data_IF_799831926118
#
_entry.id   IF_799831926118
#
_cell.length_a   1.000
_cell.length_b   1.000
_cell.length_c   1.000
_cell.angle_alpha   90.00
_cell.angle_beta   90.00
_cell.angle_gamma   90.00
#
_symmetry.space_group_name_H-M   'P 1'
#
loop_
_entity.id
_entity.type
_entity.pdbx_description
1 polymer ?
#
# COMPACT_ATOMS: atom_id res chain seq x y z
N UNK A 1 -23.13 -4.27 -53.68
CA UNK A 1 -23.55 -4.78 -51.57
C UNK A 1 -22.33 -5.17 -51.38
N UNK A 2 -22.48 -4.71 -49.63
CA UNK A 2 -23.14 -3.77 -48.87
C UNK A 2 -22.14 -4.33 -47.95
N UNK A 3 -21.97 -3.07 -47.12
CA UNK A 3 -21.49 -3.12 -45.74
C UNK A 3 -21.87 -3.86 -44.48
N UNK A 4 -21.61 -4.06 -43.50
CA UNK A 4 -21.98 -3.76 -41.97
C UNK A 4 -21.16 -4.66 -40.92
N UNK A 5 -21.22 -4.21 -39.94
CA UNK A 5 -20.33 -4.73 -38.62
C UNK A 5 -21.17 -5.29 -37.78
N UNK A 6 -21.28 -6.18 -36.44
CA UNK A 6 -21.75 -5.99 -35.10
C UNK A 6 -21.28 -5.87 -34.20
N UNK A 7 -22.51 -4.77 -32.93
CA UNK A 7 -21.72 -4.31 -32.02
C UNK A 7 -22.75 -4.80 -30.57
N UNK A 8 -22.15 -4.96 -29.67
CA UNK A 8 -22.69 -5.19 -28.53
C UNK A 8 -24.32 -5.93 -27.89
N UNK A 9 -23.69 -6.50 -27.06
CA UNK A 9 -25.23 -7.18 -26.51
C UNK A 9 -25.25 -6.36 -24.53
N UNK A 10 -26.69 -6.53 -24.13
CA UNK A 10 -26.71 -5.83 -23.06
C UNK A 10 -28.09 -6.60 -21.85
N UNK A 11 -28.05 -6.39 -21.27
CA UNK A 11 -29.07 -6.58 -20.08
C UNK A 11 -29.75 -7.68 -19.70
N UNK A 12 -29.49 -7.77 -18.46
CA UNK A 12 -30.64 -8.06 -17.29
C UNK A 12 -31.67 -9.30 -16.96
N UNK A 13 -31.83 -10.04 -16.35
CA UNK A 13 -33.71 -10.38 -15.70
C UNK A 13 -32.77 -11.25 -14.29
N UNK A 14 -33.85 -11.10 -13.07
CA UNK A 14 -34.88 -10.37 -12.61
C UNK A 14 -35.14 -10.42 -11.28
N UNK A 15 -36.63 -10.36 -10.15
CA UNK A 15 -36.43 -10.39 -9.21
C UNK A 15 -38.18 -10.68 -8.78
N UNK A 16 -37.97 -11.43 -7.91
CA UNK A 16 -39.78 -11.73 -7.11
C UNK A 16 -39.28 -12.78 -5.62
N UNK A 17 -40.04 -12.91 -4.79
CA UNK A 17 -41.41 -12.44 -4.25
C UNK A 17 -41.28 -13.11 -2.42
N UNK A 18 -42.02 -11.99 -1.69
CA UNK A 18 -42.02 -13.25 0.03
C UNK A 18 -43.42 -13.63 0.12
N UNK A 19 -43.57 -13.55 1.49
CA UNK A 19 -44.19 -15.22 2.25
C UNK A 19 -45.45 -14.26 3.40
N UNK A 20 -46.36 -14.73 4.12
CA UNK A 20 -45.71 -15.68 5.62
C UNK A 20 -46.90 -16.68 6.56
N UNK A 21 -46.29 -16.21 7.21
CA UNK A 21 -47.15 -16.93 8.82
C UNK A 21 -47.60 -18.42 8.66
N UNK A 22 -47.96 -18.73 9.94
CA UNK A 22 -49.09 -19.39 11.25
C UNK A 22 -47.94 -19.82 12.33
N UNK A 23 -48.43 -20.15 13.90
CA UNK A 23 -48.14 -20.70 14.93
C UNK A 23 -49.43 -21.56 15.49
N UNK A 24 -49.19 -22.49 16.37
CA UNK A 24 -48.31 -21.84 17.98
C UNK A 24 -47.57 -23.29 18.27
N UNK A 25 -47.21 -23.75 19.84
CA UNK A 25 -47.90 -23.76 20.45
C UNK A 25 -46.38 -23.83 21.64
N UNK A 26 -46.70 -23.66 23.17
CA UNK A 26 -45.70 -24.05 24.14
C UNK A 26 -45.27 -23.11 25.74
N UNK A 27 -45.53 -23.48 26.89
CA UNK A 27 -45.80 -23.03 27.98
C UNK A 27 -44.87 -22.75 28.94
N UNK A 28 -43.81 -22.45 29.18
CA UNK A 28 -44.02 -21.89 31.03
C UNK A 28 -43.32 -20.91 31.01
N UNK A 29 -43.92 -20.29 32.23
CA UNK A 29 -44.12 -19.32 33.17
C UNK A 29 -42.26 -18.51 33.53
N UNK A 30 -41.90 -17.31 33.10
CA UNK A 30 -40.57 -17.08 33.52
C UNK A 30 -40.68 -15.26 34.01
N UNK A 31 -40.27 -14.64 35.19
CA UNK A 31 -40.53 -13.23 35.56
C UNK A 31 -40.02 -12.52 34.52
N UNK A 32 -40.73 -11.71 33.76
CA UNK A 32 -40.03 -10.80 33.02
C UNK A 32 -40.13 -9.14 33.72
N UNK A 33 -38.57 -9.00 33.89
CA UNK A 33 -38.08 -7.50 34.12
C UNK A 33 -37.81 -6.73 32.95
N UNK A 34 -38.75 -5.83 32.67
CA UNK A 34 -38.57 -4.78 31.75
C UNK A 34 -38.17 -3.71 32.51
N UNK A 35 -36.94 -3.16 31.61
CA UNK A 35 -36.21 -1.92 32.34
C UNK A 35 -35.20 -1.04 31.64
N UNK A 36 -36.54 -0.39 30.79
CA UNK A 36 -35.77 0.54 29.86
C UNK A 36 -34.97 1.83 30.03
N UNK A 37 -33.56 1.32 29.89
CA UNK A 37 -32.09 1.87 30.03
C UNK A 37 -32.34 3.58 29.25
N UNK A 38 -33.38 3.68 28.73
CA UNK A 38 -33.52 5.48 28.29
C UNK A 38 -34.34 5.97 29.22
N UNK A 39 -34.75 5.64 30.69
CA UNK A 39 -35.19 6.67 31.10
C UNK A 39 -34.26 7.14 31.76
N UNK A 40 -33.38 8.27 31.59
CA UNK A 40 -33.24 9.79 31.98
C UNK A 40 -32.43 10.99 31.57
N UNK A 41 -33.81 11.78 30.42
CA UNK A 41 -33.20 12.67 29.78
C UNK A 41 -32.79 14.55 30.37
N UNK A 42 -31.44 14.03 30.94
CA UNK A 42 -31.67 15.68 31.25
C UNK A 42 -30.59 16.10 30.71
N UNK A 43 -30.75 17.47 30.87
CA UNK A 43 -29.56 18.49 30.10
C UNK A 43 -28.30 19.03 30.79
N UNK A 44 -27.66 19.85 30.19
CA UNK A 44 -26.32 20.58 30.48
C UNK A 44 -25.05 19.68 30.97
N UNK A 45 -24.21 19.94 29.88
CA UNK A 45 -22.39 19.93 29.88
C UNK A 45 -22.02 20.93 28.37
N UNK A 46 -21.00 21.63 29.07
CA UNK A 46 -21.05 22.86 28.37
C UNK A 46 -19.42 22.41 26.97
N UNK A 47 -19.86 23.74 25.97
CA UNK A 47 -18.99 22.93 24.45
C UNK A 47 -17.36 23.28 24.92
N UNK A 48 -16.78 22.64 25.57
CA UNK A 48 -15.00 22.70 25.74
C UNK A 48 -14.24 21.29 26.28
N UNK A 49 -13.63 21.49 25.20
CA UNK A 49 -12.55 20.15 25.26
C UNK A 49 -12.34 19.54 24.13
N UNK A 50 -13.39 19.66 22.77
CA UNK A 50 -13.11 18.76 22.08
C UNK A 50 -12.22 18.93 21.10
N UNK A 51 -10.65 18.46 21.86
CA UNK A 51 -9.08 19.14 21.06
C UNK A 51 -8.36 17.22 21.24
N UNK A 52 -8.79 16.68 22.48
CA UNK A 52 -8.16 15.41 22.25
C UNK A 52 -9.13 13.91 22.11
N UNK A 53 -9.16 13.84 20.72
CA UNK A 53 -9.30 12.39 20.78
C UNK A 53 -9.79 11.91 19.07
N UNK A 54 -8.40 11.46 18.54
CA UNK A 54 -8.78 10.69 17.12
C UNK A 54 -10.09 9.36 17.43
N UNK A 55 -10.27 8.91 16.66
CA UNK A 55 -11.30 7.60 17.16
C UNK A 55 -10.07 6.47 17.18
N UNK A 56 -10.69 5.93 17.69
CA UNK A 56 -9.76 4.31 17.57
C UNK A 56 -10.03 2.96 16.51
N UNK A 57 -9.16 3.65 15.42
CA UNK A 57 -9.38 2.72 14.78
C UNK A 57 -9.73 1.36 14.82
N UNK A 58 -10.73 1.08 14.11
CA UNK A 58 -11.15 -0.85 14.74
C UNK A 58 -9.82 -1.23 14.36
N UNK A 59 -9.03 -1.95 15.84
CA UNK A 59 -8.51 -3.10 15.51
C UNK A 59 -8.77 -4.47 15.52
N UNK A 60 -8.22 -4.72 14.14
CA UNK A 60 -9.09 -6.17 13.77
C UNK A 60 -8.44 -7.16 14.88
N UNK A 61 -8.76 -7.89 15.16
CA UNK A 61 -8.57 -8.95 15.81
C UNK A 61 -7.87 -10.47 15.42
N UNK A 62 -7.09 -10.09 14.63
CA UNK A 62 -6.28 -11.42 13.75
C UNK A 62 -5.31 -11.95 14.61
N UNK A 63 -5.63 -13.21 15.12
CA UNK A 63 -4.42 -13.93 15.78
C UNK A 63 -3.16 -13.52 15.35
N UNK A 64 -2.43 -13.60 16.52
CA UNK A 64 -0.86 -13.50 16.36
C UNK A 64 -0.57 -14.92 16.26
N UNK A 65 -0.33 -14.96 14.58
CA UNK A 65 0.53 -16.62 14.44
C UNK A 65 2.17 -16.30 14.83
N UNK A 66 2.71 -16.65 15.68
CA UNK A 66 4.09 -16.58 15.92
C UNK A 66 4.93 -16.73 15.14
N UNK A 67 5.85 -15.71 14.73
CA UNK A 67 6.78 -16.01 13.21
C UNK A 67 7.55 -16.76 13.02
N UNK A 68 6.39 -17.79 12.64
CA UNK A 68 7.57 -19.23 12.41
C UNK A 68 8.77 -19.10 11.20
N UNK A 69 9.59 -18.71 12.20
CA UNK A 69 10.92 -18.75 11.25
C UNK A 69 11.70 -19.87 10.45
N UNK A 70 11.95 -19.99 9.10
CA UNK A 70 12.11 -21.03 8.48
C UNK A 70 13.68 -20.33 8.43
N UNK A 71 14.64 -21.13 8.39
CA UNK A 71 16.13 -21.12 8.54
C UNK A 71 15.80 -20.49 6.82
N UNK A 72 16.36 -19.56 6.69
CA UNK A 72 16.81 -18.77 5.40
C UNK A 72 18.33 -18.90 5.23
N UNK A 73 18.98 -19.57 4.42
CA UNK A 73 19.99 -19.30 4.51
C UNK A 73 20.71 -17.91 3.63
N UNK A 74 20.70 -17.17 4.43
CA UNK A 74 20.91 -15.55 3.90
C UNK A 74 22.50 -15.43 3.45
N UNK A 75 22.94 -15.01 2.43
CA UNK A 75 23.94 -14.53 2.01
C UNK A 75 24.26 -12.93 3.50
N UNK A 76 25.11 -12.64 3.90
CA UNK A 76 25.81 -11.82 4.50
C UNK A 76 25.11 -10.18 4.06
N UNK A 77 24.99 -10.44 2.65
CA UNK A 77 24.28 -8.97 2.06
C UNK A 77 23.35 -9.34 1.49
N UNK A 78 21.86 -8.88 0.58
CA UNK A 78 21.53 -8.70 -0.08
C UNK A 78 21.92 -7.86 -0.92
N UNK A 79 21.19 -8.27 -2.53
CA UNK A 79 21.51 -7.16 -3.29
C UNK A 79 20.04 -7.09 -4.20
N UNK A 80 19.71 -5.50 -4.62
CA UNK A 80 18.57 -6.09 -5.43
C UNK A 80 18.53 -5.10 -7.09
N UNK A 81 17.93 -5.59 -8.04
CA UNK A 81 18.44 -5.31 -9.59
C UNK A 81 17.50 -3.77 -9.61
N UNK A 82 18.08 -3.04 -10.25
CA UNK A 82 17.68 -1.53 -10.62
C UNK A 82 16.54 -1.17 -11.44
N UNK A 83 16.76 -2.30 -12.48
CA UNK A 83 15.91 -2.60 -13.49
C UNK A 83 13.77 -3.32 -13.18
N UNK A 84 14.11 -4.16 -12.27
CA UNK A 84 12.65 -4.66 -11.95
C UNK A 84 12.54 -5.15 -10.45
N UNK A 85 13.17 -4.79 -9.70
CA UNK A 85 13.06 -4.50 -8.26
C UNK A 85 13.14 -5.91 -7.77
N UNK A 86 13.47 -6.99 -8.35
CA UNK A 86 13.94 -8.81 -8.07
C UNK A 86 15.68 -8.08 -6.69
N UNK A 87 15.38 -8.76 -5.37
CA UNK A 87 16.49 -9.31 -4.65
C UNK A 87 16.64 -10.28 -4.64
N UNK A 88 18.20 -10.40 -4.42
CA UNK A 88 19.32 -11.58 -4.28
C UNK A 88 19.45 -12.20 -3.22
N UNK A 89 18.85 -13.13 -2.41
CA UNK A 89 19.43 -13.34 -1.43
C UNK A 89 19.94 -15.11 -0.68
N UNK A 90 20.58 -15.38 -2.18
CA UNK A 90 20.66 -17.05 -1.74
C UNK A 90 21.65 -17.09 -1.10
N UNK A 91 22.35 -18.70 -0.33
CA UNK A 91 23.38 -19.27 -0.36
C UNK A 91 24.76 -18.59 -0.53
N UNK A 92 25.05 -18.10 -1.74
CA UNK A 92 26.40 -18.35 -2.22
C UNK A 92 26.35 -16.74 -2.38
N UNK A 93 27.30 -16.19 -2.03
CA UNK A 93 27.50 -14.55 -1.84
C UNK A 93 27.97 -13.62 -3.12
N UNK A 94 26.91 -12.93 -3.41
CA UNK A 94 26.59 -12.24 -4.93
C UNK A 94 28.16 -11.86 -5.68
N UNK A 95 29.15 -11.51 -4.61
CA UNK A 95 30.47 -11.12 -5.10
C UNK A 95 31.24 -12.57 -5.75
N UNK A 96 30.94 -13.33 -5.71
CA UNK A 96 31.43 -14.67 -6.10
C UNK A 96 30.42 -15.21 -7.53
N UNK A 97 29.64 -14.51 -7.67
CA UNK A 97 28.90 -15.02 -9.25
C UNK A 97 29.28 -14.15 -10.32
N UNK A 98 29.10 -15.24 -11.27
CA UNK A 98 30.64 -15.42 -12.63
C UNK A 98 29.64 -13.42 -13.06
N UNK A 99 30.31 -13.09 -13.72
CA UNK A 99 29.92 -11.46 -14.23
C UNK A 99 28.71 -12.25 -15.52
N UNK A 100 28.72 -13.09 -15.76
CA UNK A 100 27.29 -13.65 -17.39
C UNK A 100 25.94 -14.01 -15.73
N UNK A 101 26.38 -13.67 -14.89
CA UNK A 101 24.90 -13.84 -14.32
C UNK A 101 23.98 -12.70 -14.70
N UNK A 102 22.77 -13.13 -14.98
CA UNK A 102 21.56 -12.22 -15.22
C UNK A 102 20.28 -12.25 -14.49
N UNK A 103 20.09 -11.50 -14.10
CA UNK A 103 18.73 -11.39 -13.11
C UNK A 103 17.24 -11.90 -13.87
N UNK A 104 16.91 -13.11 -13.42
CA UNK A 104 15.87 -14.25 -13.58
C UNK A 104 14.51 -13.53 -13.75
N UNK A 105 14.27 -12.33 -13.62
CA UNK A 105 13.11 -11.03 -14.13
C UNK A 105 13.07 -11.05 -14.92
N UNK A 106 14.08 -9.83 -15.41
CA UNK A 106 14.44 -9.23 -16.57
C UNK A 106 15.23 -9.49 -17.57
N UNK A 107 16.43 -10.08 -17.41
CA UNK A 107 17.53 -10.53 -18.10
C UNK A 107 18.52 -8.87 -17.83
N UNK A 108 18.34 -8.38 -16.65
CA UNK A 108 19.56 -7.08 -16.45
C UNK A 108 21.07 -7.74 -15.95
N UNK A 109 22.34 -7.45 -16.68
CA UNK A 109 23.45 -8.10 -16.16
C UNK A 109 24.07 -7.74 -14.21
N UNK A 110 24.75 -8.39 -14.04
CA UNK A 110 25.26 -8.40 -12.78
C UNK A 110 25.62 -7.08 -12.32
N UNK A 111 26.35 -6.22 -13.13
CA UNK A 111 26.33 -4.93 -13.03
C UNK A 111 25.08 -3.56 -12.76
N UNK A 112 23.64 -4.23 -13.12
CA UNK A 112 22.42 -3.05 -12.50
C UNK A 112 21.82 -3.33 -11.18
N UNK A 113 22.76 -4.67 -10.50
CA UNK A 113 22.24 -4.92 -9.27
C UNK A 113 23.36 -3.42 -8.32
N UNK A 114 22.78 -3.49 -6.84
CA UNK A 114 22.95 -2.64 -5.82
C UNK A 114 22.58 -3.20 -4.65
N UNK A 115 24.23 -3.08 -3.01
CA UNK A 115 23.76 -3.48 -2.14
C UNK A 115 22.32 -3.04 -1.58
N UNK A 116 21.49 -4.19 -1.01
CA UNK A 116 19.79 -3.95 -0.36
C UNK A 116 20.31 -4.07 0.77
N UNK A 117 20.20 -2.52 1.40
CA UNK A 117 20.23 -2.70 2.87
C UNK A 117 19.02 -3.15 3.88
N UNK A 118 17.82 -2.83 3.36
CA UNK A 118 16.33 -3.41 4.34
C UNK A 118 16.29 -5.11 4.48
N UNK A 119 15.91 -5.51 5.57
CA UNK A 119 15.62 -7.10 6.20
C UNK A 119 14.41 -7.75 4.52
N UNK A 120 15.11 -8.37 4.28
CA UNK A 120 14.99 -9.62 3.29
C UNK A 120 13.51 -10.34 3.69
N UNK A 121 12.22 -10.57 3.46
CA UNK A 121 11.37 -10.83 4.41
C UNK A 121 10.92 -12.09 3.63
N UNK A 122 9.85 -12.70 4.40
CA UNK A 122 8.91 -13.48 3.25
C UNK A 122 7.96 -13.05 1.84
N UNK A 123 8.03 -13.55 0.96
CA UNK A 123 7.55 -12.94 -0.35
C UNK A 123 8.01 -11.42 -1.14
N UNK A 124 9.64 -10.94 -0.43
CA UNK A 124 9.86 -10.39 -1.01
C UNK A 124 10.37 -10.08 -2.75
N UNK A 125 10.11 -11.37 -3.46
CA UNK A 125 9.95 -11.14 -4.62
C UNK A 125 8.45 -11.48 -5.24
N UNK A 126 7.83 -11.77 -4.79
CA UNK A 126 6.42 -11.63 -5.05
C UNK A 126 6.07 -10.48 -5.69
N UNK A 127 5.10 -10.86 -7.04
CA UNK A 127 4.76 -9.89 -8.27
C UNK A 127 4.76 -8.30 -7.88
N UNK A 128 3.16 -8.37 -7.09
CA UNK A 128 3.11 -6.96 -6.28
C UNK A 128 4.03 -6.53 -5.30
N UNK A 129 4.84 -7.12 -4.86
CA UNK A 129 6.10 -6.07 -4.31
C UNK A 129 6.96 -6.21 -4.64
N UNK A 130 7.16 -6.72 -5.78
CA UNK A 130 8.22 -5.67 -7.06
C UNK A 130 7.64 -5.03 -7.60
N UNK A 131 6.39 -4.95 -7.82
CA UNK A 131 6.01 -3.88 -8.50
C UNK A 131 5.74 -2.46 -7.83
N UNK A 132 5.28 -2.55 -6.99
CA UNK A 132 5.29 -1.30 -5.88
C UNK A 132 6.75 -1.05 -5.61
N UNK A 133 7.69 -2.30 -5.33
CA UNK A 133 9.41 -1.37 -5.17
C UNK A 133 10.19 -0.74 -6.11
N UNK A 134 9.55 -0.94 -7.46
CA UNK A 134 9.93 -0.65 -9.20
C UNK A 134 9.20 0.69 -8.97
N UNK A 135 8.09 0.60 -8.63
CA UNK A 135 7.87 2.31 -8.96
C UNK A 135 7.86 3.24 -7.86
N UNK A 136 8.33 2.57 -6.63
CA UNK A 136 8.94 3.21 -5.76
C UNK A 136 10.40 3.82 -6.50
N UNK A 137 11.31 2.85 -6.60
CA UNK A 137 12.50 3.27 -7.47
C UNK A 137 12.71 3.96 -8.50
N UNK A 138 11.47 4.05 -9.37
CA UNK A 138 11.46 4.80 -10.14
C UNK A 138 11.15 6.21 -10.06
N UNK A 139 10.28 6.20 -8.75
CA UNK A 139 10.00 7.71 -8.37
C UNK A 139 11.15 8.17 -7.71
N UNK A 140 11.96 7.71 -6.83
CA UNK A 140 13.69 7.87 -5.92
C UNK A 140 14.63 8.46 -7.35
N UNK A 141 14.77 7.93 -8.68
CA UNK A 141 15.34 8.31 -10.10
C UNK A 141 14.82 9.28 -10.18
N UNK A 142 13.80 9.63 -10.34
CA UNK A 142 13.19 11.05 -10.89
C UNK A 142 13.08 12.12 -10.14
N UNK A 143 12.99 11.50 -8.38
CA UNK A 143 13.13 13.26 -7.75
C UNK A 143 15.13 13.44 -7.87
N UNK A 144 15.75 12.26 -7.67
CA UNK A 144 17.39 12.16 -7.86
C UNK A 144 17.84 12.93 -9.28
N UNK A 145 17.04 12.63 -10.16
CA UNK A 145 17.11 14.04 -11.69
C UNK A 145 16.61 15.28 -11.79
N UNK A 146 15.33 15.31 -10.93
CA UNK A 146 14.59 16.95 -11.18
C UNK A 146 15.06 17.47 -9.67
N UNK A 147 15.98 17.19 -8.74
CA UNK A 147 16.28 17.45 -7.56
C UNK A 147 17.43 19.28 -8.20
N UNK A 148 18.32 18.78 -9.14
CA UNK A 148 19.54 18.89 -9.10
C UNK A 148 18.92 20.50 -10.33
N UNK A 149 17.91 20.28 -11.16
CA UNK A 149 17.63 21.20 -12.10
C UNK A 149 16.60 22.07 -11.50
N UNK A 150 15.56 21.91 -10.74
CA UNK A 150 14.93 22.48 -9.73
C UNK A 150 16.22 23.57 -8.44
N UNK A 151 17.09 23.06 -8.61
CA UNK A 151 18.20 24.02 -7.66
C UNK A 151 18.59 24.84 -8.75
N UNK A 152 19.13 24.29 -9.82
CA UNK A 152 19.89 25.42 -10.72
C UNK A 152 18.70 26.66 -10.92
N UNK A 153 17.27 26.03 -11.15
CA UNK A 153 15.92 27.00 -11.68
C UNK A 153 16.43 28.12 -10.70
N UNK A 154 16.38 27.72 -9.43
CA UNK A 154 16.13 29.02 -8.40
C UNK A 154 16.97 29.59 -7.88
N UNK A 155 18.24 29.17 -8.20
CA UNK A 155 19.22 29.99 -8.14
C UNK A 155 19.38 30.76 -9.25
N UNK A 156 18.85 30.60 -10.53
CA UNK A 156 19.03 31.32 -11.47
C UNK A 156 18.05 32.38 -11.24
N UNK A 157 16.63 31.68 -10.99
CA UNK A 157 15.42 32.91 -10.12
C UNK A 157 15.82 34.16 -9.15
N UNK A 158 16.77 33.66 -8.17
CA UNK A 158 17.21 34.39 -7.29
C UNK A 158 18.41 35.61 -7.60
N UNK A 159 19.60 34.87 -8.82
CA UNK A 159 20.21 35.78 -9.36
C UNK A 159 20.14 37.17 -10.10
N UNK A 160 18.27 36.61 -10.98
CA UNK A 160 17.56 37.75 -11.48
C UNK A 160 16.50 38.61 -10.92
N UNK A 161 16.18 37.98 -9.41
CA UNK A 161 15.88 38.95 -8.75
C UNK A 161 16.76 39.96 -8.08
N UNK A 162 18.31 39.73 -7.62
CA UNK A 162 18.76 40.55 -7.06
C UNK A 162 19.57 41.13 -8.16
N UNK A 163 19.53 40.89 -9.51
CA UNK A 163 20.21 41.92 -10.63
C UNK A 163 18.94 43.20 -10.67
N UNK A 164 17.52 42.58 -10.71
CA UNK A 164 16.19 43.41 -10.95
C UNK A 164 16.09 44.50 -9.66
N UNK A 165 16.56 44.16 -8.54
CA UNK A 165 16.40 44.75 -7.44
C UNK A 165 17.67 45.87 -7.02
N UNK A 166 18.68 45.24 -7.60
CA UNK A 166 20.26 46.52 -7.90
C UNK A 166 19.82 47.24 -9.14
N UNK A 167 19.06 47.18 -9.99
CA UNK A 167 18.81 47.96 -11.18
C UNK A 167 17.75 48.74 -11.23
N UNK A 168 16.63 48.64 -10.04
CA UNK A 168 15.53 49.46 -10.30
C UNK A 168 15.63 50.32 -9.05
N UNK A 169 16.53 50.48 -8.19
CA UNK A 169 16.76 51.27 -6.65
C UNK A 169 18.05 51.36 -7.13
#
# INVERSE_FOLDING_TARGET
MGLHAPTRALSTTNSSTPPPLLAPTGNNAGLRRPADRFALKSSFSAPSLHLLLSPPHQQQLLASAAPKFSMRVASKQAYICRDCGYIYNERKPFDQLPDNYFCPVCGAPKRRFRPYTPAVTRGANDTAVRKARKEQIQRDEAIGKALPIAIAVAAVALAGLYFYLNSAF
#
